data_IF_557423792389
#
_entry.id   IF_557423792389
#
_cell.length_a   1.000
_cell.length_b   1.000
_cell.length_c   1.000
_cell.angle_alpha   90.00
_cell.angle_beta   90.00
_cell.angle_gamma   90.00
#
_symmetry.space_group_name_H-M   'P 1'
#
loop_
_entity.id
_entity.type
_entity.pdbx_description
1 polymer ?
#
# COMPACT_ATOMS: atom_id res chain seq x y z
N UNK A 1 18.57 9.79 -5.00
CA UNK A 1 18.26 10.66 -4.34
C UNK A 1 16.81 9.74 -3.44
N UNK A 2 17.15 10.00 -2.20
CA UNK A 2 15.95 9.64 -0.97
C UNK A 2 15.75 10.53 -0.38
N UNK A 3 14.63 11.45 -0.36
CA UNK A 3 13.55 12.53 0.19
C UNK A 3 12.67 11.61 1.51
N UNK A 4 13.09 11.70 2.69
CA UNK A 4 11.86 11.26 4.24
C UNK A 4 11.56 12.61 4.73
N UNK A 5 10.39 12.31 5.21
CA UNK A 5 10.18 13.28 6.36
C UNK A 5 8.67 12.80 6.47
N UNK A 6 8.43 12.84 8.23
CA UNK A 6 9.80 13.08 9.11
C UNK A 6 10.85 11.86 8.87
N UNK A 7 12.35 11.94 9.17
CA UNK A 7 13.36 11.26 9.29
C UNK A 7 12.63 9.69 9.71
N UNK A 8 12.52 8.58 9.11
CA UNK A 8 12.69 7.35 9.32
C UNK A 8 13.96 6.87 9.80
N UNK A 9 13.61 5.56 10.98
CA UNK A 9 14.21 4.70 11.03
C UNK A 9 15.11 3.79 10.13
N UNK A 10 16.37 3.59 10.29
CA UNK A 10 17.26 2.89 9.30
C UNK A 10 16.85 1.57 9.10
N UNK A 11 16.25 0.69 9.97
CA UNK A 11 15.59 -0.38 9.69
C UNK A 11 14.29 -0.54 8.92
N UNK A 12 13.42 0.56 9.42
CA UNK A 12 11.71 0.88 8.07
C UNK A 12 12.53 1.00 7.05
N UNK A 13 13.43 2.10 6.86
CA UNK A 13 13.79 2.47 5.30
C UNK A 13 14.65 1.33 4.65
N UNK A 14 15.31 0.42 5.10
CA UNK A 14 15.90 -0.72 4.53
C UNK A 14 14.52 -1.76 4.01
N UNK A 15 13.60 -1.54 4.99
CA UNK A 15 12.49 -2.84 4.53
C UNK A 15 11.70 -1.95 3.42
N UNK A 16 11.57 -0.45 3.37
CA UNK A 16 10.84 0.21 2.93
C UNK A 16 11.56 0.40 1.18
N UNK A 17 12.64 0.39 1.16
CA UNK A 17 13.24 0.19 -0.23
C UNK A 17 13.56 -1.37 -0.66
N UNK A 18 13.45 -2.18 0.13
CA UNK A 18 13.72 -4.03 -0.11
C UNK A 18 12.03 -4.00 -1.02
N UNK A 19 10.74 -3.18 -0.49
CA UNK A 19 9.87 -3.17 -1.47
C UNK A 19 9.24 -2.31 -2.55
N UNK A 20 10.59 -1.42 -3.06
CA UNK A 20 10.35 -1.14 -3.91
C UNK A 20 10.08 -1.83 -5.54
N UNK A 21 10.13 -2.04 -7.08
CA UNK A 21 10.78 -3.15 -7.81
C UNK A 21 12.20 -2.90 -7.98
N UNK A 22 12.51 -3.59 -7.95
CA UNK A 22 13.86 -3.87 -8.60
C UNK A 22 14.30 -3.69 -10.21
N UNK A 23 13.14 -4.12 -10.76
CA UNK A 23 13.41 -4.25 -12.40
C UNK A 23 12.14 -2.69 -12.41
N UNK A 24 12.77 -1.49 -12.46
CA UNK A 24 12.26 -0.59 -12.81
C UNK A 24 11.85 -0.31 -14.29
N UNK A 25 13.01 -1.23 -15.13
CA UNK A 25 12.40 -1.28 -16.82
C UNK A 25 11.13 -1.75 -17.12
N UNK A 26 10.36 -2.82 -16.16
CA UNK A 26 9.51 -3.59 -16.87
C UNK A 26 8.25 -3.43 -16.46
N UNK A 27 8.24 -2.07 -15.55
CA UNK A 27 7.31 -1.85 -14.88
C UNK A 27 6.71 -0.59 -15.34
N UNK A 28 5.44 -0.12 -16.69
CA UNK A 28 4.88 0.78 -17.16
C UNK A 28 4.13 1.10 -16.54
N UNK A 29 3.87 2.07 -16.20
CA UNK A 29 2.35 2.82 -15.72
C UNK A 29 2.72 3.06 -14.53
N UNK A 30 1.46 3.26 -13.59
CA UNK A 30 1.63 3.49 -11.96
C UNK A 30 0.92 2.28 -11.32
N UNK A 31 1.79 1.92 -9.77
CA UNK A 31 1.05 0.93 -9.56
C UNK A 31 1.10 1.25 -7.52
N UNK A 32 0.10 1.14 -7.03
CA UNK A 32 0.02 1.31 -5.55
C UNK A 32 0.23 -0.26 -4.81
N UNK A 33 0.76 -0.06 -3.96
CA UNK A 33 0.61 -1.19 -2.61
C UNK A 33 0.46 -1.25 -1.69
N UNK A 34 -0.05 -1.50 -0.76
CA UNK A 34 0.11 -1.69 0.86
C UNK A 34 0.66 -3.11 1.37
N UNK A 35 1.58 -2.60 2.46
CA UNK A 35 2.24 -3.76 3.39
C UNK A 35 2.48 -3.43 4.97
N UNK A 36 2.93 -3.97 5.62
CA UNK A 36 2.52 -4.13 7.47
C UNK A 36 3.50 -4.42 7.65
N UNK A 37 3.83 -3.88 8.78
CA UNK A 37 5.78 -4.41 9.23
C UNK A 37 4.97 -3.95 11.15
N UNK A 38 5.24 -5.07 11.70
CA UNK A 38 4.35 -4.59 13.66
C UNK A 38 3.35 -3.98 13.66
N UNK A 39 3.28 -2.58 14.10
CA UNK A 39 2.16 -1.91 13.68
C UNK A 39 1.88 -0.71 12.81
N UNK A 40 2.78 -0.89 12.00
CA UNK A 40 2.55 0.12 10.79
C UNK A 40 2.42 -0.15 9.38
N UNK A 41 1.63 0.29 9.10
CA UNK A 41 0.94 0.44 7.65
C UNK A 41 1.65 1.09 7.11
N UNK A 42 2.52 0.60 5.85
CA UNK A 42 3.23 1.25 5.01
C UNK A 42 2.05 1.17 3.38
N UNK A 43 1.87 2.51 2.63
CA UNK A 43 1.53 2.42 1.71
C UNK A 43 2.35 3.27 0.86
N UNK A 44 2.34 2.46 -0.79
CA UNK A 44 3.24 3.36 -1.87
C UNK A 44 2.60 3.30 -3.12
N UNK A 45 2.85 4.30 -3.47
CA UNK A 45 2.28 4.74 -5.26
C UNK A 45 3.72 4.58 -5.73
N UNK A 46 3.90 4.04 -6.90
CA UNK A 46 4.98 3.67 -7.74
C UNK A 46 4.54 4.53 -8.87
N UNK A 47 5.70 5.23 -9.66
CA UNK A 47 5.58 5.62 -11.21
C UNK A 47 6.77 5.71 -11.94
N UNK A 48 6.52 4.75 -13.19
CA UNK A 48 7.72 4.54 -14.07
C UNK A 48 7.23 5.67 -15.45
N UNK A 49 8.53 5.98 -15.75
CA UNK A 49 8.04 6.56 -17.31
C UNK A 49 7.70 8.10 -17.49
N UNK A 50 8.13 8.75 -16.12
CA UNK A 50 7.78 10.42 -15.90
C UNK A 50 8.67 11.23 -17.01
N UNK A 51 7.63 11.64 -17.99
CA UNK A 51 8.09 12.32 -19.02
C UNK A 51 7.62 13.87 -18.40
N UNK A 52 7.98 14.53 -17.74
CA UNK A 52 7.76 16.08 -16.99
C UNK A 52 9.06 17.05 -17.50
N UNK A 53 8.80 18.17 -18.28
CA UNK A 53 9.44 19.16 -18.17
C UNK A 53 9.85 19.90 -17.11
N UNK A 54 9.49 19.43 -16.04
CA UNK A 54 10.03 20.21 -14.67
C UNK A 54 10.89 19.14 -14.19
N UNK A 55 10.72 17.71 -14.40
CA UNK A 55 11.61 16.93 -13.74
C UNK A 55 12.55 16.14 -14.67
N UNK A 56 13.42 16.63 -15.57
CA UNK A 56 13.70 16.19 -16.77
C UNK A 56 14.99 15.36 -16.70
N UNK A 57 15.78 15.02 -15.31
CA UNK A 57 16.17 13.97 -14.66
C UNK A 57 15.71 12.51 -14.03
N UNK A 58 14.25 12.61 -13.68
CA UNK A 58 13.50 11.42 -12.99
C UNK A 58 13.00 10.84 -14.17
N UNK A 59 13.42 9.46 -13.95
CA UNK A 59 12.73 8.36 -14.81
C UNK A 59 11.86 7.65 -14.09
N UNK A 60 11.55 7.65 -12.58
CA UNK A 60 10.74 6.95 -11.81
C UNK A 60 10.53 7.43 -10.50
N UNK A 61 9.23 7.11 -9.68
CA UNK A 61 9.22 7.80 -8.74
C UNK A 61 8.62 6.86 -7.67
N UNK A 62 8.58 7.07 -6.42
CA UNK A 62 8.24 6.33 -5.62
C UNK A 62 7.75 7.35 -4.43
N UNK A 63 6.39 7.26 -4.08
CA UNK A 63 5.99 7.94 -2.75
C UNK A 63 5.79 7.00 -1.66
N UNK A 64 6.01 7.10 -0.65
CA UNK A 64 6.17 5.71 0.60
C UNK A 64 5.05 6.90 1.92
N UNK A 65 3.85 6.18 2.51
CA UNK A 65 3.41 6.88 3.64
C UNK A 65 3.22 5.59 4.46
N UNK A 66 3.66 6.28 6.00
CA UNK A 66 3.22 5.40 7.30
C UNK A 66 2.05 5.63 7.67
N UNK A 67 1.21 4.77 8.31
CA UNK A 67 -0.11 4.96 8.99
C UNK A 67 0.29 3.93 10.09
N UNK A 68 -0.49 4.23 10.93
CA UNK A 68 -0.78 3.00 12.00
C UNK A 68 -2.73 2.56 11.47
N UNK A 69 -3.36 3.38 10.90
CA UNK A 69 -4.56 3.01 10.20
C UNK A 69 -4.11 2.00 8.95
N UNK A 70 -5.51 1.25 8.52
CA UNK A 70 -5.71 0.40 7.79
C UNK A 70 -6.82 1.03 6.74
N UNK A 71 -6.49 1.95 5.99
CA UNK A 71 -7.33 2.27 4.83
C UNK A 71 -6.96 2.58 3.19
N UNK A 72 -6.78 1.51 2.79
CA UNK A 72 -5.64 1.70 1.42
C UNK A 72 -6.61 2.28 0.87
N UNK A 73 -7.57 2.92 0.59
CA UNK A 73 -8.49 3.79 -0.31
C UNK A 73 -7.64 5.02 -0.05
N UNK A 74 -8.04 5.27 0.88
CA UNK A 74 -7.72 6.76 1.84
C UNK A 74 -6.31 7.39 1.33
N UNK A 75 -5.57 6.70 1.64
CA UNK A 75 -3.88 6.34 1.20
C UNK A 75 -3.69 6.71 -0.04
N UNK A 76 -4.25 5.64 -0.89
CA UNK A 76 -4.17 5.82 -2.16
C UNK A 76 -4.30 7.12 -2.74
N UNK A 77 -5.76 7.81 -2.43
CA UNK A 77 -6.49 8.54 -3.03
C UNK A 77 -5.25 10.08 -2.54
N UNK A 78 -5.02 9.98 -1.71
CA UNK A 78 -3.93 10.84 -1.08
C UNK A 78 -2.22 10.48 -1.38
N UNK A 79 -2.08 9.56 -1.98
CA UNK A 79 -0.65 9.22 -2.57
C UNK A 79 -0.54 9.99 -3.85
N UNK A 80 -1.82 9.72 -4.52
CA UNK A 80 -2.01 10.34 -5.81
C UNK A 80 -2.08 11.45 -6.12
N UNK A 81 -2.92 12.39 -5.10
CA UNK A 81 -2.97 13.83 -4.75
C UNK A 81 -1.53 14.25 -4.90
N UNK A 82 -0.92 13.67 -3.65
CA UNK A 82 0.59 14.27 -3.54
C UNK A 82 1.42 13.84 -4.37
N UNK A 83 0.96 12.76 -4.85
CA UNK A 83 1.87 12.79 -6.49
C UNK A 83 1.59 13.85 -7.56
N UNK A 84 0.52 14.46 -8.06
CA UNK A 84 0.24 15.29 -9.00
C UNK A 84 1.19 16.93 -8.61
N UNK A 85 0.71 17.10 -7.16
CA UNK A 85 1.37 18.00 -6.38
C UNK A 85 3.15 17.65 -6.61
N UNK A 86 3.65 17.10 -6.80
CA UNK A 86 5.20 17.07 -7.37
C UNK A 86 5.50 16.98 -8.58
N UNK A 87 4.60 16.39 -9.30
CA UNK A 87 4.98 16.39 -10.57
C UNK A 87 4.78 17.57 -11.15
N UNK A 88 3.39 18.22 -10.76
CA UNK A 88 3.54 19.59 -11.01
C UNK A 88 4.24 20.64 -10.84
N UNK A 89 4.86 20.65 -9.38
CA UNK A 89 5.79 21.33 -9.16
C UNK A 89 7.41 21.46 -8.71
N UNK A 90 7.79 19.84 -9.27
CA UNK A 90 8.76 19.66 -9.39
C UNK A 90 9.66 19.63 -8.20
N UNK A 91 9.45 19.95 -7.39
CA UNK A 91 10.08 20.53 -5.77
C UNK A 91 9.26 19.57 -4.37
N UNK A 92 10.21 19.21 -3.71
CA UNK A 92 9.85 18.62 -2.30
C UNK A 92 9.01 19.35 -1.10
N UNK A 93 9.64 20.59 -1.60
CA UNK A 93 8.80 21.79 -0.64
C UNK A 93 7.50 21.66 -0.68
N UNK A 94 6.99 21.77 -2.01
CA UNK A 94 5.47 21.82 -2.12
C UNK A 94 4.61 20.49 -1.81
N UNK A 95 5.36 19.23 -1.84
CA UNK A 95 4.71 18.40 -1.25
C UNK A 95 4.84 18.37 0.21
N UNK A 96 5.81 18.90 0.85
CA UNK A 96 6.14 18.50 2.05
C UNK A 96 4.83 19.68 2.90
N UNK A 97 4.54 20.85 2.12
CA UNK A 97 3.54 21.79 2.54
C UNK A 97 2.09 21.00 2.81
N UNK A 98 2.03 20.18 0.88
CA UNK A 98 0.88 19.89 1.28
C UNK A 98 1.12 18.18 1.93
N UNK A 99 1.94 17.81 2.35
CA UNK A 99 1.90 16.27 3.58
C UNK A 99 1.09 17.09 5.17
N UNK A 100 2.10 18.54 5.18
CA UNK A 100 1.80 19.37 6.72
C UNK A 100 0.41 19.48 7.13
N UNK A 101 -0.17 19.95 5.82
CA UNK A 101 -1.54 20.64 5.83
C UNK A 101 -2.39 19.72 6.22
N UNK A 102 -2.38 18.16 5.59
CA UNK A 102 -2.80 16.97 5.77
C UNK A 102 -3.19 16.89 6.83
N UNK A 103 -1.69 16.92 7.36
CA UNK A 103 -1.32 16.40 9.36
C UNK A 103 -2.26 17.68 10.13
N UNK A 104 -2.08 18.80 9.72
CA UNK A 104 -2.72 19.86 10.56
C UNK A 104 -4.19 19.84 10.47
N UNK A 105 -4.49 20.12 9.32
CA UNK A 105 -6.06 20.66 9.17
C UNK A 105 -6.75 19.26 8.65
N UNK A 106 -6.25 18.00 8.26
CA UNK A 106 -7.06 16.85 7.90
C UNK A 106 -6.96 16.91 6.75
N UNK A 107 -7.05 17.87 5.56
CA UNK A 107 -6.86 17.75 4.54
C UNK A 107 -5.99 18.70 3.52
N UNK A 108 -6.13 19.28 2.35
CA UNK A 108 -5.05 20.04 1.88
C UNK A 108 -6.20 20.40 0.20
N UNK A 109 -5.27 21.69 0.17
CA UNK A 109 -6.02 22.52 -1.35
C UNK A 109 -4.83 23.06 -1.51
N UNK A 110 -4.12 22.60 -2.82
CA UNK A 110 -3.11 23.70 -2.81
C UNK A 110 -2.63 23.64 -4.53
N UNK A 111 -2.53 24.94 -4.47
CA UNK A 111 -2.21 25.27 -6.12
C UNK A 111 -0.49 24.77 -6.70
N UNK A 112 -0.39 23.70 -7.33
CA UNK A 112 0.81 23.63 -7.92
C UNK A 112 1.01 23.88 -9.44
N UNK A 113 2.18 24.83 -9.50
CA UNK A 113 2.44 25.15 -10.86
C UNK A 113 3.04 26.26 -10.60
N UNK A 114 3.25 26.99 -12.10
CA UNK A 114 3.88 28.37 -11.76
C UNK A 114 3.35 29.34 -13.50
N UNK A 115 3.00 30.27 -13.30
CA UNK A 115 2.04 31.02 -14.21
C UNK A 115 0.99 30.33 -14.81
N UNK A 116 0.92 30.29 -16.33
CA UNK A 116 -0.76 29.56 -16.22
C UNK A 116 -0.89 28.43 -16.61
N UNK A 117 -0.09 27.76 -15.50
CA UNK A 117 -0.58 26.28 -15.62
C UNK A 117 -0.45 26.03 -14.45
N UNK A 118 -1.14 26.65 -13.44
CA UNK A 118 -1.97 26.17 -11.98
C UNK A 118 -2.94 26.03 -11.92
N UNK A 119 -2.68 24.56 -11.13
CA UNK A 119 -3.82 23.53 -11.28
C UNK A 119 -3.92 23.49 -9.41
N UNK A 120 -5.09 23.70 -9.60
CA UNK A 120 -5.43 23.07 -8.10
C UNK A 120 -5.85 22.05 -7.68
N UNK A 121 -4.81 21.17 -6.96
CA UNK A 121 -5.32 19.94 -6.40
C UNK A 121 -5.55 19.88 -4.73
N UNK A 122 -6.63 19.38 -4.64
CA UNK A 122 -7.50 19.60 -3.23
C UNK A 122 -7.79 17.66 -3.13
N UNK A 123 -7.81 17.61 -1.79
CA UNK A 123 -8.39 15.98 -1.12
C UNK A 123 -8.56 16.44 0.24
N UNK A 124 -9.51 15.22 0.53
CA UNK A 124 -10.32 15.41 1.69
C UNK A 124 -10.88 14.13 1.89
N UNK A 125 -10.66 13.54 3.29
CA UNK A 125 -10.04 11.88 4.21
C UNK A 125 -12.10 11.97 4.36
N UNK A 126 -12.89 12.52 4.46
CA UNK A 126 -14.30 12.52 4.63
C UNK A 126 -15.18 11.76 3.38
N UNK A 127 -14.25 11.45 2.16
CA UNK A 127 -14.72 10.83 1.03
C UNK A 127 -14.47 9.12 1.41
N UNK A 128 -13.47 8.71 2.30
CA UNK A 128 -12.89 7.75 2.63
C UNK A 128 -13.30 7.33 4.62
N UNK A 129 -14.32 6.51 4.57
CA UNK A 129 -14.85 6.12 5.95
C UNK A 129 -13.94 4.44 5.95
N UNK A 130 -13.74 4.19 7.40
CA UNK A 130 -12.76 3.38 7.85
C UNK A 130 -13.50 2.05 7.42
N UNK A 131 -14.68 1.75 8.01
CA UNK A 131 -15.25 0.86 7.53
C UNK A 131 -15.69 0.32 6.28
N UNK A 132 -15.45 1.11 5.15
CA UNK A 132 -15.62 0.64 3.69
C UNK A 132 -14.09 0.30 3.61
N UNK A 133 -13.15 0.43 3.84
CA UNK A 133 -11.56 -0.03 3.33
C UNK A 133 -11.94 -1.18 4.31
N UNK A 134 -12.69 -1.90 5.14
CA UNK A 134 -12.82 -3.51 5.76
C UNK A 134 -13.34 -4.25 4.23
N UNK A 135 -14.49 -3.54 4.23
CA UNK A 135 -15.25 -4.45 3.11
C UNK A 135 -14.68 -4.15 1.23
N UNK A 136 -14.09 -3.23 1.63
CA UNK A 136 -13.76 -2.85 -0.11
C UNK A 136 -13.06 -3.73 -0.36
N UNK A 137 -13.64 -4.01 -2.27
CA UNK A 137 -12.77 -4.35 -3.25
C UNK A 137 -11.65 -3.48 -3.33
N UNK A 138 -10.73 -4.23 -4.21
CA UNK A 138 -9.48 -3.47 -4.86
C UNK A 138 -9.61 -2.23 -5.79
N UNK A 139 -10.81 -1.91 -6.22
CA UNK A 139 -11.45 -0.82 -7.29
C UNK A 139 -12.01 0.17 -6.09
N UNK A 140 -11.52 0.19 -5.05
CA UNK A 140 -12.95 0.90 -3.99
C UNK A 140 -14.03 0.39 -3.79
N UNK A 141 -14.54 -0.92 -4.46
CA UNK A 141 -16.03 -0.98 -4.69
C UNK A 141 -16.72 -1.19 -3.03
N UNK A 142 -17.72 -0.50 -2.69
CA UNK A 142 -18.30 -1.03 -1.54
C UNK A 142 -19.23 -2.63 -1.61
N UNK A 143 -18.07 -3.61 -1.25
CA UNK A 143 -19.10 -4.60 -1.37
C UNK A 143 -18.12 -6.02 -1.15
N UNK A 144 -18.50 -6.18 0.15
CA UNK A 144 -17.21 -7.59 0.74
C UNK A 144 -17.65 -8.63 0.38
N UNK A 145 -18.98 -9.15 -0.16
CA UNK A 145 -19.50 -9.82 -0.30
C UNK A 145 -18.77 -10.20 -1.73
N UNK A 146 -18.79 -9.04 -2.75
CA UNK A 146 -18.58 -9.36 -4.22
C UNK A 146 -16.88 -9.53 -4.29
N UNK A 147 -16.36 -9.17 -3.24
CA UNK A 147 -15.17 -9.03 -3.43
C UNK A 147 -14.46 -11.17 -2.75
N UNK A 148 -15.60 -10.93 -1.93
CA UNK A 148 -15.28 -12.64 -1.68
C UNK A 148 -15.30 -13.04 -2.76
N UNK A 149 -16.61 -13.14 -3.50
CA UNK A 149 -17.10 -14.05 -4.37
C UNK A 149 -15.78 -13.86 -5.64
N UNK A 150 -15.56 -12.71 -6.03
CA UNK A 150 -14.49 -12.30 -6.89
C UNK A 150 -13.32 -13.06 -6.91
N UNK A 151 -12.86 -13.23 -6.03
CA UNK A 151 -11.14 -13.09 -5.15
C UNK A 151 -11.34 -14.61 -4.59
N UNK A 152 -12.21 -15.19 -3.99
CA UNK A 152 -12.02 -16.00 -2.94
C UNK A 152 -13.11 -17.55 -3.70
N UNK A 153 -14.48 -16.89 -3.85
CA UNK A 153 -15.46 -18.59 -3.85
C UNK A 153 -15.34 -18.91 -5.36
N UNK A 154 -15.07 -17.36 -6.21
CA UNK A 154 -14.94 -18.06 -7.95
C UNK A 154 -13.63 -18.71 -8.31
N UNK A 155 -12.58 -18.12 -7.68
CA UNK A 155 -11.39 -18.79 -7.88
C UNK A 155 -11.35 -20.61 -7.37
N UNK A 156 -11.68 -20.81 -6.42
CA UNK A 156 -11.31 -21.98 -5.13
C UNK A 156 -12.94 -22.83 -5.21
N UNK A 157 -14.09 -22.48 -5.61
CA UNK A 157 -15.27 -22.60 -5.46
C UNK A 157 -15.36 -23.50 -4.12
N UNK A 158 -16.11 -25.08 -3.81
CA UNK A 158 -16.02 -25.96 -2.74
C UNK A 158 -14.69 -25.74 -2.22
N UNK A 159 -13.43 -25.76 -2.33
CA UNK A 159 -12.39 -25.60 -2.06
C UNK A 159 -12.08 -24.53 -0.69
N UNK A 160 -12.73 -23.25 -0.92
CA UNK A 160 -12.87 -22.63 0.00
C UNK A 160 -13.05 -22.66 1.11
N UNK A 161 -13.96 -23.74 1.23
CA UNK A 161 -14.85 -24.52 2.69
C UNK A 161 -12.72 -24.94 3.73
N UNK A 162 -11.98 -25.28 2.77
CA UNK A 162 -10.61 -25.34 3.85
C UNK A 162 -10.04 -24.15 3.84
N UNK A 163 -9.89 -23.19 3.68
CA UNK A 163 -9.64 -22.28 4.12
C UNK A 163 -10.12 -21.19 5.01
N UNK A 164 -11.87 -21.06 5.05
CA UNK A 164 -12.42 -20.93 5.94
C UNK A 164 -12.39 -21.85 7.33
N UNK A 165 -11.89 -23.50 6.99
CA UNK A 165 -11.56 -24.09 8.35
C UNK A 165 -10.31 -23.76 8.76
N UNK A 166 -9.44 -23.28 8.25
CA UNK A 166 -8.26 -23.09 8.42
C UNK A 166 -8.18 -21.83 9.47
N UNK A 167 -8.51 -20.81 8.77
CA UNK A 167 -8.85 -19.18 9.43
C UNK A 167 -9.63 -19.42 10.65
N UNK A 168 -10.79 -20.65 10.65
CA UNK A 168 -11.98 -20.91 11.77
C UNK A 168 -10.21 -20.85 12.83
N UNK A 169 -9.63 -21.79 12.54
CA UNK A 169 -8.84 -22.84 13.49
C UNK A 169 -7.77 -22.25 13.77
N UNK A 170 -7.25 -21.00 12.96
CA UNK A 170 -5.99 -19.71 13.77
C UNK A 170 -5.34 -20.70 13.22
N UNK A 171 -5.06 -21.49 11.32
CA UNK A 171 -3.94 -21.88 10.65
C UNK A 171 -3.42 -20.87 10.53
N UNK A 172 -2.26 -20.90 9.87
CA UNK A 172 -0.86 -19.99 9.35
C UNK A 172 -1.09 -20.09 7.90
N UNK A 173 -1.89 -19.27 7.12
CA UNK A 173 -2.01 -19.41 6.14
C UNK A 173 -1.20 -18.36 5.05
N UNK A 174 -0.15 -18.88 4.39
CA UNK A 174 0.23 -18.36 3.54
C UNK A 174 0.13 -18.29 1.63
N UNK A 175 -0.39 -16.75 1.20
CA UNK A 175 -0.80 -16.74 -0.08
C UNK A 175 0.73 -16.68 -0.76
N UNK A 176 0.96 -17.28 -1.55
CA UNK A 176 2.66 -17.26 -2.42
C UNK A 176 1.67 -16.61 -4.26
N UNK A 177 2.20 -15.91 -4.89
CA UNK A 177 1.86 -15.39 -6.16
C UNK A 177 3.24 -14.55 -7.18
N UNK A 178 3.16 -14.23 -8.50
CA UNK A 178 4.11 -13.81 -8.48
C UNK A 178 3.93 -12.26 -8.46
N UNK A 179 5.72 -11.79 -8.37
CA UNK A 179 5.33 -10.04 -8.28
C UNK A 179 4.38 -9.18 -9.26
N UNK A 180 4.31 -9.57 -10.36
CA UNK A 180 3.53 -8.90 -11.55
C UNK A 180 1.86 -8.83 -11.07
N UNK A 181 1.55 -10.29 -10.04
CA UNK A 181 0.21 -9.91 -9.50
C UNK A 181 -0.04 -9.33 -8.45
N UNK A 182 0.66 -8.76 -7.42
CA UNK A 182 0.71 -8.66 -5.99
C UNK A 182 -0.78 -7.62 -5.58
N UNK A 183 -1.09 -7.05 -6.91
CA UNK A 183 -2.35 -6.14 -6.17
C UNK A 183 -3.43 -7.25 -5.87
N UNK A 184 -3.34 -8.60 -6.92
CA UNK A 184 -4.67 -9.64 -6.46
C UNK A 184 -3.97 -10.83 -5.26
N UNK A 185 -3.11 -10.45 -5.00
CA UNK A 185 -2.25 -11.43 -3.89
C UNK A 185 -2.93 -10.21 -2.77
N UNK A 186 -2.87 -8.97 -2.62
CA UNK A 186 -3.36 -8.20 -1.65
C UNK A 186 -4.69 -7.97 -1.94
N UNK A 187 -5.62 -8.23 -2.66
CA UNK A 187 -7.17 -8.70 -3.22
C UNK A 187 -7.55 -9.85 -2.15
N UNK A 188 -6.78 -10.76 -2.43
CA UNK A 188 -7.32 -12.19 -1.81
C UNK A 188 -7.16 -11.82 -0.40
N UNK A 189 -5.82 -11.47 -0.17
CA UNK A 189 -5.46 -11.42 1.51
C UNK A 189 -6.98 -10.63 2.22
N UNK A 190 -6.91 -9.29 1.77
CA UNK A 190 -8.06 -8.56 2.08
C UNK A 190 -8.88 -9.47 2.12
N UNK A 191 -9.67 -10.60 1.59
CA UNK A 191 -10.87 -11.00 1.22
C UNK A 191 -10.96 -12.29 2.16
N UNK A 192 -9.59 -12.46 2.92
CA UNK A 192 -9.61 -13.76 3.88
C UNK A 192 -10.53 -12.93 5.43
N UNK A 193 -10.14 -12.06 6.03
CA UNK A 193 -11.25 -11.99 6.75
C UNK A 193 -12.71 -11.75 6.85
N UNK A 194 -13.17 -11.66 5.77
CA UNK A 194 -14.53 -12.12 4.99
C UNK A 194 -15.08 -12.95 5.72
N UNK A 195 -13.99 -14.30 5.10
CA UNK A 195 -15.01 -15.26 5.25
C UNK A 195 -15.05 -15.67 7.15
N UNK A 196 -14.35 -15.23 7.78
CA UNK A 196 -14.83 -15.13 8.99
C UNK A 196 -15.08 -13.77 9.82
N UNK A 197 -16.07 -13.48 9.03
CA UNK A 197 -16.35 -11.97 9.60
C UNK A 197 -16.77 -11.74 11.20
N UNK A 198 -16.87 -12.89 11.49
CA UNK A 198 -17.04 -12.77 13.29
C UNK A 198 -16.29 -12.42 14.12
N UNK A 199 -14.93 -12.11 13.27
CA UNK A 199 -13.41 -12.39 14.08
C UNK A 199 -12.86 -10.34 14.11
N UNK A 200 -13.83 -9.97 12.79
CA UNK A 200 -13.39 -8.69 12.33
C UNK A 200 -11.62 -8.47 12.60
N UNK A 201 -10.50 -8.83 12.15
CA UNK A 201 -9.07 -8.73 12.57
C UNK A 201 -8.59 -8.25 11.22
N UNK A 202 -8.50 -7.49 10.90
CA UNK A 202 -7.41 -6.63 10.09
C UNK A 202 -6.28 -6.38 10.10
N UNK A 203 -5.98 -6.65 11.40
CA UNK A 203 -4.66 -6.38 12.54
C UNK A 203 -3.52 -7.36 12.26
N UNK A 204 -4.06 -8.53 11.86
CA UNK A 204 -3.66 -9.76 11.57
C UNK A 204 -2.77 -9.63 10.03
N UNK A 205 -3.40 -9.19 9.40
CA UNK A 205 -2.77 -8.94 7.81
C UNK A 205 -1.79 -8.56 7.66
N UNK A 206 -0.82 -9.38 6.35
CA UNK A 206 0.47 -8.62 5.97
C UNK A 206 0.09 -8.92 4.70
N UNK A 207 -0.08 -7.98 3.91
CA UNK A 207 -0.44 -8.19 2.59
C UNK A 207 0.99 -8.47 1.29
N UNK A 208 2.14 -8.48 1.82
CA UNK A 208 2.87 -8.48 0.94
C UNK A 208 4.00 -8.31 2.11
N UNK A 209 5.13 -9.81 2.32
CA UNK A 209 6.20 -10.17 2.54
C UNK A 209 7.56 -10.61 1.69
N UNK A 210 8.47 -10.15 2.19
CA UNK A 210 9.67 -9.97 1.00
C UNK A 210 10.86 -10.70 2.03
N UNK A 211 10.48 -12.35 2.01
CA UNK A 211 10.38 -13.49 2.37
C UNK A 211 12.20 -13.76 1.45
N UNK A 212 11.86 -13.80 0.10
CA UNK A 212 13.05 -14.52 -0.45
C UNK A 212 13.90 -12.63 -1.42
N UNK A 213 14.79 -12.18 -0.34
CA UNK A 213 15.51 -11.41 -0.99
C UNK A 213 16.97 -12.01 -0.91
N UNK A 214 17.18 -12.00 -2.30
CA UNK A 214 18.76 -11.91 -2.36
C UNK A 214 20.01 -11.05 -1.60
N UNK A 215 21.28 -11.67 -1.88
CA UNK A 215 21.86 -11.01 0.12
C UNK A 215 22.24 -9.61 0.20
N UNK A 216 21.46 -8.64 -0.23
CA UNK A 216 21.13 -7.37 0.20
C UNK A 216 20.14 -6.77 0.89
N UNK A 217 18.90 -7.79 0.94
CA UNK A 217 18.00 -7.62 1.83
C UNK A 217 18.09 -9.00 2.87
N UNK A 218 18.94 -9.15 3.38
CA UNK A 218 19.36 -10.32 4.34
C UNK A 218 18.77 -9.77 5.60
N UNK A 219 18.55 -8.80 5.80
CA UNK A 219 18.10 -7.58 7.23
C UNK A 219 16.86 -7.28 7.83
N UNK A 220 16.66 -7.17 6.20
CA UNK A 220 14.77 -6.98 6.03
C UNK A 220 14.46 -8.08 6.29
N UNK A 221 14.69 -8.95 5.66
CA UNK A 221 14.08 -10.36 5.43
C UNK A 221 14.06 -10.74 7.20
N UNK A 222 15.30 -11.02 7.47
CA UNK A 222 15.19 -11.17 8.89
C UNK A 222 14.51 -10.85 10.10
N UNK A 223 14.09 -9.19 9.82
CA UNK A 223 13.06 -8.26 10.76
C UNK A 223 11.64 -9.09 10.56
N UNK A 224 11.60 -8.86 9.15
CA UNK A 224 9.91 -9.01 8.76
C UNK A 224 9.77 -10.68 9.34
N UNK A 225 10.78 -11.63 9.37
CA UNK A 225 10.29 -13.34 9.84
C UNK A 225 10.54 -13.14 11.19
N UNK A 226 11.20 -12.50 11.87
CA UNK A 226 10.95 -11.80 13.62
C UNK A 226 9.52 -11.34 13.98
N UNK A 227 9.22 -10.18 12.75
CA UNK A 227 7.49 -9.69 13.54
C UNK A 227 6.69 -11.07 12.56
N UNK A 228 6.85 -11.60 11.61
CA UNK A 228 5.60 -13.14 11.59
C UNK A 228 5.62 -13.97 12.55
N UNK A 229 7.07 -13.98 13.34
CA UNK A 229 7.33 -14.93 14.08
C UNK A 229 6.49 -14.24 15.61
N UNK A 230 6.53 -13.47 15.73
CA UNK A 230 6.14 -12.81 16.64
C UNK A 230 4.72 -12.26 17.16
N UNK A 231 4.33 -12.15 16.09
CA UNK A 231 2.95 -11.44 15.89
C UNK A 231 1.68 -12.31 15.63
N UNK A 232 1.89 -13.83 15.70
CA UNK A 232 1.56 -15.28 15.58
C UNK A 232 0.46 -14.94 14.43
N UNK A 233 0.79 -14.26 13.43
CA UNK A 233 0.08 -13.84 12.00
C UNK A 233 -0.52 -15.24 11.10
N UNK A 234 -2.24 -15.16 11.00
CA UNK A 234 -2.55 -16.36 9.87
C UNK A 234 -2.33 -15.69 8.52
N UNK A 235 -2.15 -14.62 7.91
CA UNK A 235 -2.49 -14.84 6.98
C UNK A 235 -1.04 -13.61 6.25
N UNK A 236 -0.17 -14.33 5.95
CA UNK A 236 0.57 -13.72 4.55
C UNK A 236 1.15 -14.10 3.19
N UNK A 237 1.30 -12.50 2.45
CA UNK A 237 1.69 -12.81 1.39
C UNK A 237 2.68 -12.32 0.56
#
# INVERSE_FOLDING_TARGET
>A
WVWSYPNVDEATEQVLQARLPRDRRRLSGSFFRCSKVGTMWQYFIFVAGIASKRLPRVSSLALCLLSTSFNPEKYHSLLQALLQVYLNSGTPLKLMEAYLSVYATGGFSIIAGSGQTEMQHSWRPSAHRDRDALIGGPDGSVGGVACLRREVLGPFGLEAVLLWHALLLRRRVVVIGPEDQASRVFAFIRALPLLVWERKCWGILRPIVALFGGDANQSAAALEEADLRSAGVYCAG
#
